data_IF_145872603726
#
_entry.id   IF_145872603726
#
_cell.length_a   1.000
_cell.length_b   1.000
_cell.length_c   1.000
_cell.angle_alpha   90.00
_cell.angle_beta   90.00
_cell.angle_gamma   90.00
#
_symmetry.space_group_name_H-M   'P 1'
#
loop_
_entity.id
_entity.type
_entity.pdbx_description
1 polymer ?
#
# COMPACT_ATOMS: atom_id res chain seq x y z
N UNK A 1 -10.06 -0.40 20.88
CA UNK A 1 -10.36 -1.58 20.12
C UNK A 1 -12.08 -1.41 19.34
N UNK A 2 -11.57 -1.58 17.78
CA UNK A 2 -11.70 -3.21 17.13
C UNK A 2 -10.83 -2.45 15.98
N UNK A 3 -9.54 -2.67 15.46
CA UNK A 3 -8.81 -1.95 14.57
C UNK A 3 -9.56 -3.70 13.59
N UNK A 4 -10.20 -3.63 12.48
CA UNK A 4 -10.61 -4.59 11.43
C UNK A 4 -9.43 -5.18 10.22
N UNK A 5 -8.49 -6.16 10.44
CA UNK A 5 -7.91 -6.30 9.29
C UNK A 5 -8.93 -7.59 8.60
N UNK A 6 -9.41 -7.05 7.48
CA UNK A 6 -9.73 -8.23 6.41
C UNK A 6 -8.69 -8.39 5.92
N UNK A 7 -8.27 -9.78 5.67
CA UNK A 7 -7.69 -10.64 4.69
C UNK A 7 -7.84 -11.63 4.07
N UNK A 8 -7.50 -11.91 2.64
CA UNK A 8 -7.93 -12.59 1.84
C UNK A 8 -6.76 -13.18 0.80
N UNK A 9 -7.22 -14.49 0.25
CA UNK A 9 -5.79 -15.10 -0.29
C UNK A 9 -6.94 -15.89 -1.40
N UNK A 10 -6.50 -15.76 -3.12
CA UNK A 10 -7.52 -16.64 -4.07
C UNK A 10 -6.25 -17.50 -4.20
N UNK A 11 -6.41 -18.64 -4.00
CA UNK A 11 -5.74 -20.11 -4.59
C UNK A 11 -6.16 -20.72 -5.31
N UNK A 12 -5.69 -21.14 -6.67
CA UNK A 12 -6.86 -22.29 -7.16
C UNK A 12 -6.42 -24.00 -6.77
N UNK A 13 -5.57 -24.36 -5.51
CA UNK A 13 -5.73 -25.07 -5.57
C UNK A 13 -6.46 -25.59 -4.05
N UNK A 14 -7.38 -26.90 -4.10
CA UNK A 14 -8.62 -26.91 -3.19
C UNK A 14 -7.88 -27.23 -2.03
N UNK A 15 -8.91 -27.12 -1.01
CA UNK A 15 -8.96 -26.67 0.41
C UNK A 15 -8.90 -25.47 0.62
N UNK A 16 -9.91 -24.51 1.46
CA UNK A 16 -10.14 -23.75 2.07
C UNK A 16 -9.48 -23.70 3.44
N UNK A 17 -8.15 -23.04 3.72
CA UNK A 17 -7.82 -23.58 5.01
C UNK A 17 -8.18 -22.78 6.00
N UNK A 18 -8.41 -23.37 7.21
CA UNK A 18 -9.09 -22.62 8.56
C UNK A 18 -8.17 -21.02 8.29
N UNK A 19 -8.60 -20.26 8.80
CA UNK A 19 -8.29 -18.90 9.12
C UNK A 19 -6.83 -18.86 9.69
N UNK A 20 -6.15 -18.22 9.33
CA UNK A 20 -4.45 -17.95 9.88
C UNK A 20 -4.35 -16.53 10.23
N UNK A 21 -4.02 -16.15 11.27
CA UNK A 21 -3.61 -14.84 11.65
C UNK A 21 -2.93 -14.13 10.52
N UNK A 22 -3.38 -12.59 10.64
CA UNK A 22 -3.13 -11.90 9.53
C UNK A 22 -1.45 -11.75 9.10
N UNK A 23 -0.38 -11.82 10.78
CA UNK A 23 0.91 -12.11 10.45
C UNK A 23 1.44 -13.55 9.56
N UNK A 24 0.28 -14.72 9.92
CA UNK A 24 0.56 -16.10 8.97
C UNK A 24 0.27 -15.92 7.69
N UNK A 25 -0.35 -14.75 7.15
CA UNK A 25 -0.91 -14.95 5.85
C UNK A 25 0.39 -13.89 5.22
N UNK A 26 0.79 -12.89 6.18
CA UNK A 26 1.32 -12.83 5.28
C UNK A 26 3.03 -13.20 5.14
N UNK A 27 3.46 -13.70 6.13
CA UNK A 27 4.65 -14.80 6.13
C UNK A 27 4.52 -16.02 5.47
N UNK A 28 3.27 -16.83 4.77
CA UNK A 28 2.68 -17.53 3.70
C UNK A 28 3.01 -16.40 2.42
N UNK A 29 2.96 -15.31 2.13
CA UNK A 29 3.38 -14.85 1.01
C UNK A 29 4.63 -14.95 0.50
N UNK A 30 5.15 -14.17 1.64
CA UNK A 30 7.00 -14.27 2.03
C UNK A 30 7.53 -16.17 2.10
N UNK A 31 7.12 -16.52 2.29
CA UNK A 31 7.80 -17.80 2.63
C UNK A 31 8.28 -18.26 1.02
N UNK A 32 9.51 -19.09 1.18
CA UNK A 32 10.50 -19.06 0.02
C UNK A 32 9.58 -20.01 -1.19
N UNK A 33 8.75 -19.68 -1.54
CA UNK A 33 8.36 -20.70 -2.73
C UNK A 33 9.12 -20.48 -4.10
N UNK A 34 9.62 -21.41 -4.91
CA UNK A 34 9.62 -21.00 -6.57
C UNK A 34 9.00 -19.90 -7.75
N UNK A 35 8.26 -19.29 -6.73
CA UNK A 35 8.64 -18.17 -7.67
C UNK A 35 8.98 -16.96 -6.89
N UNK A 36 10.06 -16.54 -8.14
CA UNK A 36 11.01 -15.24 -7.79
C UNK A 36 10.42 -14.56 -8.25
N UNK A 37 8.97 -14.15 -8.54
CA UNK A 37 8.54 -13.13 -9.01
C UNK A 37 7.21 -12.24 -8.43
N UNK A 38 7.81 -11.67 -7.12
CA UNK A 38 6.48 -11.22 -5.89
C UNK A 38 6.34 -9.32 -6.50
N UNK A 39 5.62 -9.08 -6.25
CA UNK A 39 5.09 -7.67 -6.82
C UNK A 39 4.20 -7.16 -5.28
N UNK A 40 4.58 -5.67 -4.55
CA UNK A 40 3.48 -5.29 -3.69
C UNK A 40 2.34 -3.81 -4.66
N UNK A 41 1.51 -3.40 -4.14
CA UNK A 41 0.78 -2.36 -4.51
C UNK A 41 0.87 -2.03 -2.98
N UNK A 42 0.92 -0.56 -2.77
CA UNK A 42 1.09 -0.49 -0.79
C UNK A 42 0.13 0.99 -1.53
N UNK A 43 -0.93 1.07 -0.15
CA UNK A 43 -1.40 2.48 -0.79
C UNK A 43 -2.36 2.88 0.70
N UNK A 44 -1.62 4.20 0.46
CA UNK A 44 -2.60 5.36 1.67
C UNK A 44 -3.64 6.21 1.20
N UNK A 45 -4.70 5.59 1.15
CA UNK A 45 -5.94 6.39 1.03
C UNK A 45 -6.56 7.54 1.74
N UNK A 46 -5.80 8.15 2.76
CA UNK A 46 -6.39 8.83 3.69
C UNK A 46 -5.26 10.28 3.35
N UNK A 47 -6.17 11.59 3.67
CA UNK A 47 -5.75 12.89 4.07
C UNK A 47 -5.51 13.88 4.92
N UNK A 48 -4.83 14.76 5.18
CA UNK A 48 -4.49 15.20 5.93
C UNK A 48 -3.81 14.65 7.68
N UNK A 49 -3.17 15.97 8.36
CA UNK A 49 -2.11 15.74 9.48
C UNK A 49 -2.79 14.33 10.37
N UNK A 50 -4.03 14.69 10.55
CA UNK A 50 -4.35 13.72 12.17
C UNK A 50 -4.56 12.64 10.98
N UNK A 51 -4.36 11.94 10.23
CA UNK A 51 -4.00 10.77 9.26
C UNK A 51 -3.08 10.57 9.14
N UNK A 52 -1.55 11.07 9.95
CA UNK A 52 -0.47 10.20 9.78
C UNK A 52 -0.02 9.03 9.70
N UNK A 53 -0.80 8.54 10.52
CA UNK A 53 -0.63 7.16 10.73
C UNK A 53 -0.88 6.52 9.37
N UNK A 54 -1.65 6.55 8.68
CA UNK A 54 -1.93 5.66 7.20
C UNK A 54 -0.29 5.80 6.52
N UNK A 55 0.06 6.91 6.46
CA UNK A 55 1.50 7.12 5.81
C UNK A 55 2.32 6.72 6.26
N UNK A 56 2.29 6.67 7.62
CA UNK A 56 3.50 5.88 8.75
C UNK A 56 3.16 4.44 8.39
N UNK A 57 2.28 3.69 8.42
CA UNK A 57 1.70 2.28 7.98
C UNK A 57 2.24 1.76 6.89
N UNK A 58 2.10 1.98 5.66
CA UNK A 58 2.31 1.69 4.61
C UNK A 58 3.98 2.36 4.26
N UNK A 59 4.86 3.18 4.64
CA UNK A 59 5.88 3.15 4.77
C UNK A 59 6.79 2.07 5.29
N UNK A 60 6.51 2.06 6.77
CA UNK A 60 6.26 0.69 7.45
C UNK A 60 6.80 -0.45 6.60
N UNK A 61 5.36 -1.02 5.64
CA UNK A 61 5.70 -1.98 5.50
C UNK A 61 6.13 -1.99 3.77
N UNK A 62 6.55 -0.58 3.15
CA UNK A 62 7.46 -0.44 2.19
C UNK A 62 8.67 -0.91 2.69
N UNK A 63 9.68 -0.26 3.48
CA UNK A 63 10.45 -0.61 4.15
C UNK A 63 10.71 -2.51 4.61
N UNK A 64 9.87 -3.04 5.10
CA UNK A 64 9.44 -4.29 5.10
C UNK A 64 9.60 -5.72 4.03
N UNK A 65 9.19 -5.20 3.01
CA UNK A 65 9.15 -5.85 1.42
C UNK A 65 10.10 -5.90 1.37
N UNK A 66 10.37 -4.71 0.99
CA UNK A 66 12.34 -4.47 0.51
C UNK A 66 13.24 -5.23 1.04
N UNK A 67 13.05 -5.34 2.75
CA UNK A 67 13.95 -6.18 3.69
C UNK A 67 13.73 -7.65 3.44
N UNK A 68 12.55 -7.77 2.65
CA UNK A 68 12.25 -8.99 2.22
C UNK A 68 12.61 -9.70 0.41
N UNK A 69 13.17 -8.40 0.09
CA UNK A 69 14.04 -8.97 -1.18
C UNK A 69 13.01 -8.57 -2.59
N UNK A 70 11.71 -7.23 -2.19
CA UNK A 70 10.87 -7.07 -3.52
C UNK A 70 11.89 -5.62 -3.60
N UNK A 71 12.48 -5.40 -4.92
CA UNK A 71 12.97 -4.33 -5.11
C UNK A 71 11.93 -3.15 -5.63
N UNK A 72 12.14 -1.53 -5.66
CA UNK A 72 11.46 -0.47 -5.58
C UNK A 72 10.52 -1.00 -7.05
N UNK A 73 11.31 -1.18 -8.74
CA UNK A 73 10.52 -1.54 -9.44
C UNK A 73 9.29 -2.78 -9.82
N UNK A 74 9.32 -3.48 -8.59
CA UNK A 74 8.35 -4.68 -8.42
C UNK A 74 6.89 -4.02 -7.09
N UNK A 75 7.64 -2.79 -7.06
CA UNK A 75 6.54 -2.44 -5.75
C UNK A 75 5.89 -1.10 -6.14
N UNK A 76 4.32 -0.42 -6.60
CA UNK A 76 3.68 0.38 -6.61
C UNK A 76 3.35 1.38 -5.01
N UNK A 77 3.34 2.51 -4.77
CA UNK A 77 3.28 2.60 -3.96
C UNK A 77 2.68 3.93 -4.49
N UNK A 78 1.82 4.45 -3.58
CA UNK A 78 0.77 5.28 -3.55
C UNK A 78 0.26 5.96 -2.24
N UNK A 79 0.62 7.60 -2.16
CA UNK A 79 0.17 8.48 -1.17
C UNK A 79 -0.39 9.53 -1.32
N UNK A 80 -1.40 9.21 -0.53
CA UNK A 80 -3.07 10.41 -0.80
C UNK A 80 -2.43 11.53 -0.29
N UNK A 81 -1.55 11.78 0.65
CA UNK A 81 -0.91 13.05 0.94
C UNK A 81 0.72 12.78 1.22
N UNK A 82 1.23 14.04 1.62
CA UNK A 82 2.75 14.23 1.72
C UNK A 82 3.32 14.90 3.13
N UNK A 83 2.77 14.08 4.34
CA UNK A 83 2.86 14.04 5.63
C UNK A 83 4.91 14.54 5.43
N UNK A 84 5.68 14.22 4.73
CA UNK A 84 7.42 14.99 4.57
C UNK A 84 7.50 16.60 4.75
N UNK A 85 6.32 17.30 3.88
CA UNK A 85 5.81 18.67 3.26
C UNK A 85 4.85 19.09 4.49
N UNK A 86 4.21 18.55 4.83
CA UNK A 86 3.13 19.04 5.62
C UNK A 86 3.63 20.12 7.07
N UNK A 87 3.11 21.27 7.13
CA UNK A 87 3.47 22.26 7.81
C UNK A 87 3.25 22.46 9.20
N UNK A 88 2.24 21.23 10.16
CA UNK A 88 2.15 20.76 11.01
C UNK A 88 3.68 19.53 11.40
N UNK A 89 4.32 19.04 10.50
CA UNK A 89 5.25 17.96 10.74
C UNK A 89 6.11 19.22 11.31
N UNK A 90 6.71 18.24 12.62
CA UNK A 90 7.89 19.18 13.51
C UNK A 90 9.16 18.83 12.46
N UNK A 91 9.30 18.22 11.75
CA UNK A 91 10.30 18.00 10.73
C UNK A 91 10.06 18.07 9.45
N UNK A 92 9.72 19.09 8.96
CA UNK A 92 9.32 19.56 7.42
C UNK A 92 10.79 19.31 6.93
N UNK A 93 10.72 18.95 5.54
CA UNK A 93 11.35 19.33 4.43
C UNK A 93 12.09 20.49 4.46
N UNK A 94 11.31 21.46 4.72
CA UNK A 94 11.47 23.22 4.84
C UNK A 94 12.30 23.47 6.38
N UNK A 95 12.64 22.86 7.04
CA UNK A 95 12.94 23.19 8.55
C UNK A 95 14.09 24.11 8.48
N UNK A 96 14.26 25.10 8.64
CA UNK A 96 15.31 25.91 8.88
C UNK A 96 17.20 25.32 9.63
N UNK A 97 16.85 24.42 10.46
CA UNK A 97 18.13 23.49 10.75
C UNK A 97 18.53 22.51 9.72
N UNK A 98 17.82 22.19 8.31
CA UNK A 98 17.92 20.98 7.63
C UNK A 98 18.80 21.49 6.62
N UNK A 99 19.68 20.55 5.59
CA UNK A 99 20.08 20.69 4.68
C UNK A 99 19.03 21.08 3.86
N UNK A 100 19.30 22.43 2.39
CA UNK A 100 18.75 22.67 1.67
C UNK A 100 18.05 21.34 0.88
N UNK A 101 18.41 20.29 0.88
CA UNK A 101 17.86 19.32 -0.09
C UNK A 101 17.74 18.23 0.85
N UNK A 102 17.16 18.35 2.49
CA UNK A 102 16.62 17.23 3.08
C UNK A 102 14.98 17.19 2.64
N UNK A 103 15.01 15.85 2.31
CA UNK A 103 13.67 15.07 2.74
C UNK A 103 13.36 15.25 4.06
N UNK A 104 11.45 15.87 3.90
CA UNK A 104 10.92 15.58 5.31
C UNK A 104 11.14 14.46 5.84
N UNK A 105 10.88 14.42 7.22
CA UNK A 105 10.67 12.81 8.12
C UNK A 105 9.65 12.38 8.24
N UNK A 106 8.85 11.23 8.11
CA UNK A 106 8.01 10.21 8.99
C UNK A 106 8.34 9.29 9.79
N UNK A 107 8.25 9.39 11.06
CA UNK A 107 8.44 8.48 12.08
C UNK A 107 7.07 7.53 11.99
N UNK A 108 7.47 6.00 12.86
CA UNK A 108 5.94 5.29 13.08
C UNK A 108 6.34 4.85 14.97
N UNK A 109 7.20 5.84 15.61
CA UNK A 109 7.50 5.57 16.94
C UNK A 109 7.89 6.89 17.44
N UNK A 110 7.52 7.55 18.78
CA UNK A 110 7.92 8.63 19.21
C UNK A 110 9.12 8.78 19.77
N UNK A 111 9.72 7.93 19.72
CA UNK A 111 11.23 8.24 19.88
C UNK A 111 12.04 8.11 18.36
N UNK A 112 11.17 8.67 17.24
CA UNK A 112 11.86 8.95 16.02
C UNK A 112 13.49 7.88 15.39
N UNK A 113 13.61 6.99 15.51
CA UNK A 113 14.52 5.52 15.83
C UNK A 113 14.79 5.61 13.89
N UNK A 114 13.57 5.40 13.12
CA UNK A 114 13.82 5.38 11.79
C UNK A 114 12.95 6.62 10.74
N UNK A 115 13.85 6.86 10.07
CA UNK A 115 13.20 8.16 9.30
C UNK A 115 11.96 6.96 7.41
N UNK A 116 11.05 6.81 8.02
CA UNK A 116 10.36 6.02 7.62
C UNK A 116 10.38 6.91 5.34
N UNK A 117 10.10 8.16 5.33
CA UNK A 117 10.49 8.32 4.25
C UNK A 117 11.53 8.64 3.55
N UNK A 118 12.74 9.16 4.03
CA UNK A 118 14.04 9.05 3.73
C UNK A 118 14.27 9.19 2.41
N UNK A 119 15.39 9.48 1.90
CA UNK A 119 16.24 9.75 0.21
C UNK A 119 15.64 8.76 -0.57
N UNK A 120 14.96 7.45 -0.01
CA UNK A 120 15.33 5.63 -0.86
C UNK A 120 13.87 5.34 -0.72
N UNK A 121 12.71 6.49 -1.04
CA UNK A 121 11.39 6.14 -1.02
C UNK A 121 10.89 6.09 -2.29
N UNK A 122 10.41 5.52 -3.17
CA UNK A 122 10.10 6.13 -4.60
C UNK A 122 8.34 6.13 -4.38
N UNK A 123 8.14 7.10 -4.36
CA UNK A 123 6.42 6.94 -4.37
C UNK A 123 5.96 7.54 -6.04
N UNK A 124 4.86 6.76 -6.25
CA UNK A 124 4.48 6.34 -7.74
C UNK A 124 3.28 7.39 -8.07
N UNK A 125 2.42 7.27 -7.41
CA UNK A 125 1.14 7.79 -7.15
C UNK A 125 0.87 8.94 -6.19
N UNK A 126 1.15 10.41 -6.45
CA UNK A 126 1.48 11.30 -5.11
C UNK A 126 -0.36 11.57 -5.32
N UNK A 127 -0.82 12.39 -3.90
CA UNK A 127 -1.67 13.58 -3.94
C UNK A 127 -3.00 12.94 -4.73
N UNK A 128 -3.69 14.03 -5.40
CA UNK A 128 -4.93 13.48 -6.56
C UNK A 128 -4.81 12.44 -7.04
N UNK A 129 -3.25 11.95 -8.14
CA UNK A 129 -3.18 10.82 -7.94
C UNK A 129 -3.73 9.82 -7.81
N UNK A 130 -3.99 9.84 -6.72
CA UNK A 130 -4.45 8.70 -5.32
C UNK A 130 -5.47 8.03 -5.61
N UNK A 131 -6.52 7.80 -6.66
CA UNK A 131 -7.49 7.61 -7.01
C UNK A 131 -7.91 6.29 -7.34
N UNK A 132 -9.41 5.89 -6.92
CA UNK A 132 -10.09 4.75 -7.34
C UNK A 132 -9.67 4.19 -8.32
N UNK A 133 -9.85 4.72 -9.33
CA UNK A 133 -9.84 4.76 -10.90
C UNK A 133 -8.19 4.32 -10.91
N UNK A 134 -7.13 5.01 -10.40
CA UNK A 134 -6.18 4.58 -11.17
C UNK A 134 -5.32 3.28 -9.81
N UNK A 135 -5.84 3.48 -9.32
CA UNK A 135 -5.74 1.72 -8.31
C UNK A 135 -6.10 0.81 -9.24
N UNK A 136 -7.18 0.89 -9.67
CA UNK A 136 -7.97 -0.42 -10.85
C UNK A 136 -7.25 -0.18 -11.97
N UNK A 137 -7.06 0.71 -12.36
CA UNK A 137 -6.36 0.67 -13.96
C UNK A 137 -4.43 0.06 -13.56
N UNK A 138 -4.08 0.06 -12.40
CA UNK A 138 -2.79 -0.49 -12.08
C UNK A 138 -2.83 -1.88 -11.96
N UNK A 139 -3.89 -2.22 -11.48
CA UNK A 139 -3.79 -3.55 -10.98
C UNK A 139 -4.65 -4.58 -12.52
N UNK A 140 -5.41 -3.62 -13.24
CA UNK A 140 -6.43 -4.58 -14.55
C UNK A 140 -4.82 -3.92 -15.64
N UNK A 141 -4.13 -3.33 -15.40
CA UNK A 141 -2.75 -3.26 -16.56
C UNK A 141 -3.67 -2.35 -17.70
N UNK A 142 -4.92 -1.23 -17.51
CA UNK A 142 -5.55 -0.37 -18.43
C UNK A 142 -4.43 0.68 -18.30
N UNK A 143 -3.70 0.89 -17.84
CA UNK A 143 -2.65 2.30 -18.40
C UNK A 143 -2.80 2.52 -20.03
N UNK A 144 -2.82 4.50 -19.92
CA UNK A 144 -2.22 4.68 -21.44
C UNK A 144 -1.09 4.74 -21.50
N UNK A 145 -0.52 4.25 -22.82
CA UNK A 145 0.56 4.30 -23.10
C UNK A 145 2.16 5.18 -22.63
N UNK A 146 1.81 6.20 -22.72
CA UNK A 146 2.08 7.56 -21.89
C UNK A 146 2.97 7.50 -20.26
N UNK A 147 2.08 6.38 -19.94
CA UNK A 147 2.16 6.15 -18.45
C UNK A 147 3.95 5.88 -18.63
N UNK A 148 4.85 6.22 -17.12
CA UNK A 148 6.02 5.71 -17.36
C UNK A 148 5.60 4.46 -16.10
N UNK A 149 7.18 3.68 -16.51
CA UNK A 149 7.26 2.05 -16.49
C UNK A 149 7.42 2.18 -14.59
N UNK A 150 7.61 2.83 -14.15
CA UNK A 150 7.57 2.59 -12.82
C UNK A 150 6.07 2.57 -12.40
N UNK A 151 5.52 3.64 -12.66
CA UNK A 151 3.89 3.68 -12.49
C UNK A 151 3.38 2.29 -13.24
N UNK A 152 3.66 1.19 -13.46
CA UNK A 152 3.50 0.28 -13.92
C UNK A 152 3.09 -0.91 -13.13
N UNK A 153 2.20 -1.65 -12.87
CA UNK A 153 2.20 -2.96 -12.67
C UNK A 153 2.42 -3.85 -13.28
N UNK A 154 3.50 -4.52 -13.76
CA UNK A 154 4.31 -5.70 -14.66
C UNK A 154 4.18 -7.31 -14.57
N UNK A 155 3.33 -7.47 -13.60
CA UNK A 155 2.79 -8.73 -13.60
C UNK A 155 2.31 -9.71 -14.68
N UNK A 156 2.53 -10.87 -14.50
CA UNK A 156 2.45 -12.29 -15.90
C UNK A 156 1.81 -13.34 -14.26
N UNK A 157 1.64 -14.28 -15.58
CA UNK A 157 1.01 -15.76 -14.87
C UNK A 157 1.53 -16.11 -13.53
N UNK A 158 2.75 -16.08 -13.39
CA UNK A 158 3.56 -16.78 -12.53
C UNK A 158 4.12 -15.98 -11.01
N UNK A 159 3.34 -14.33 -11.31
CA UNK A 159 3.48 -13.16 -10.38
C UNK A 159 2.54 -13.05 -8.89
N UNK A 160 3.18 -13.40 -7.59
CA UNK A 160 2.14 -12.92 -6.60
C UNK A 160 2.16 -11.58 -6.51
N UNK A 161 0.91 -11.12 -6.32
CA UNK A 161 0.61 -9.55 -5.52
C UNK A 161 0.29 -9.95 -4.43
N UNK A 162 0.80 -8.57 -3.73
CA UNK A 162 0.62 -8.25 -2.18
C UNK A 162 -0.14 -6.98 -2.54
N UNK A 163 -1.15 -6.95 -2.39
CA UNK A 163 -2.39 -5.77 -1.91
C UNK A 163 -2.10 -5.37 -0.40
N UNK A 164 -1.34 -4.24 -0.07
CA UNK A 164 -1.74 -3.39 0.82
C UNK A 164 -2.83 -1.72 1.18
N UNK A 165 -3.46 -2.21 1.24
CA UNK A 165 -4.48 -0.46 2.00
C UNK A 165 -4.76 -0.13 3.24
N UNK A 166 -4.83 1.42 3.39
CA UNK A 166 -4.66 1.75 4.65
C UNK A 166 -5.82 3.25 4.66
N UNK A 167 -6.43 3.39 5.63
CA UNK A 167 -7.38 4.36 5.78
C UNK A 167 -8.12 4.76 6.53
N UNK A 168 -9.54 4.88 5.76
CA UNK A 168 -10.60 5.80 6.93
C UNK A 168 -11.68 4.31 5.74
N UNK A 169 -12.93 3.40 6.17
CA UNK A 169 -13.55 2.66 5.68
C UNK A 169 -14.71 2.61 6.46
N UNK A 170 -15.62 1.93 6.29
CA UNK A 170 -16.35 0.95 7.05
C UNK A 170 -16.84 -0.46 6.20
N UNK A 171 -17.83 -0.95 6.77
CA UNK A 171 -17.89 -2.50 6.27
C UNK A 171 -18.60 -2.50 4.57
N UNK A 172 -17.47 -3.47 3.92
CA UNK A 172 -17.78 -3.12 2.47
C UNK A 172 -17.09 -2.34 1.70
N UNK A 173 -16.36 -0.99 2.41
CA UNK A 173 -15.87 -0.23 1.70
C UNK A 173 -14.23 0.49 2.43
N UNK A 174 -13.71 0.99 1.33
CA UNK A 174 -12.89 1.98 1.92
C UNK A 174 -12.71 3.30 1.23
N UNK A 175 -12.50 4.86 1.65
CA UNK A 175 -12.68 5.53 1.58
C UNK A 175 -11.20 6.12 0.81
N UNK A 176 -11.15 7.07 -0.63
CA UNK A 176 -10.16 7.70 -1.15
C UNK A 176 -10.52 8.76 -0.88
N UNK A 177 -9.15 9.67 -0.31
CA UNK A 177 -9.51 11.27 -0.31
C UNK A 177 -10.82 11.60 0.40
N UNK A 178 -10.97 10.92 1.01
CA UNK A 178 -12.73 11.30 1.91
C UNK A 178 -13.76 11.73 1.03
N UNK A 179 -13.82 11.58 -0.40
CA UNK A 179 -14.30 11.93 -1.43
C UNK A 179 -15.13 10.54 -2.20
N UNK A 180 -14.00 9.67 -2.64
CA UNK A 180 -14.77 8.55 -2.98
C UNK A 180 -14.64 7.20 -2.48
N UNK A 181 -14.91 5.89 -2.60
CA UNK A 181 -15.19 4.49 -1.92
C UNK A 181 -14.81 3.95 -3.31
N UNK A 182 -13.86 2.80 -2.47
CA UNK A 182 -14.06 1.75 -3.49
C UNK A 182 -14.30 0.50 -2.54
N UNK A 183 -15.13 -0.35 -2.68
CA UNK A 183 -16.41 -1.52 -2.54
C UNK A 183 -15.48 -2.74 -1.98
N UNK A 184 -15.86 -3.55 -1.54
CA UNK A 184 -15.73 -5.10 -1.69
C UNK A 184 -15.74 -5.59 -2.72
N UNK A 185 -16.99 -5.28 -3.59
CA UNK A 185 -17.41 -5.21 -5.04
C UNK A 185 -16.22 -5.31 -6.20
N UNK A 186 -16.06 -4.20 -6.20
CA UNK A 186 -15.31 -3.12 -6.77
C UNK A 186 -13.63 -3.75 -7.02
N UNK A 187 -13.14 -4.27 -5.88
CA UNK A 187 -12.31 -5.42 -5.81
C UNK A 187 -11.89 -6.68 -6.22
N UNK A 188 -13.32 -7.38 -5.77
CA UNK A 188 -13.34 -8.61 -6.05
C UNK A 188 -13.23 -8.41 -7.69
N UNK A 189 -13.99 -7.77 -8.37
CA UNK A 189 -14.25 -7.54 -9.85
C UNK A 189 -12.82 -7.24 -10.46
N UNK A 190 -12.07 -6.80 -9.76
CA UNK A 190 -11.09 -6.26 -10.34
C UNK A 190 -9.96 -7.36 -10.01
N UNK A 191 -9.63 -8.66 -8.87
CA UNK A 191 -8.67 -9.49 -8.55
C UNK A 191 -9.47 -10.14 -9.48
N UNK A 192 -10.36 -10.57 -9.84
CA UNK A 192 -11.30 -11.41 -10.98
C UNK A 192 -10.99 -11.02 -12.41
N UNK A 193 -10.96 -9.78 -12.89
CA UNK A 193 -10.23 -9.39 -14.36
C UNK A 193 -8.60 -9.20 -14.06
N UNK A 194 -7.68 -9.26 -12.93
CA UNK A 194 -6.13 -9.61 -13.18
C UNK A 194 -6.15 -11.50 -13.51
N UNK A 195 -7.22 -12.07 -13.02
CA UNK A 195 -6.90 -13.60 -13.14
C UNK A 195 -7.27 -13.92 -14.49
N UNK A 196 -8.56 -12.98 -15.35
CA UNK A 196 -9.12 -13.73 -16.22
C UNK A 196 -7.42 -13.53 -17.18
N UNK A 197 -7.37 -11.94 -17.32
CA UNK A 197 -6.47 -11.94 -18.07
C UNK A 197 -4.92 -11.87 -17.45
N UNK A 198 -4.55 -13.23 -16.59
CA UNK A 198 -3.50 -14.01 -16.03
C UNK A 198 -2.03 -13.42 -15.75
N UNK A 199 -2.45 -11.89 -14.51
CA UNK A 199 -1.69 -11.20 -14.97
C UNK A 199 -1.25 -11.50 -13.20
N UNK A 200 -1.87 -12.45 -12.54
CA UNK A 200 -0.87 -13.07 -11.20
C UNK A 200 -1.21 -14.69 -11.01
N UNK A 201 -0.67 -15.37 -10.57
CA UNK A 201 -0.82 -16.60 -9.58
C UNK A 201 -1.87 -16.84 -8.54
N UNK A 202 -1.27 -15.56 -7.65
CA UNK A 202 -1.84 -15.36 -6.54
C UNK A 202 -1.85 -13.99 -6.49
N UNK A 203 -3.04 -13.55 -5.40
CA UNK A 203 -3.46 -12.21 -4.74
C UNK A 203 -3.37 -12.26 -3.61
N UNK A 204 -3.19 -11.63 -2.85
CA UNK A 204 -3.22 -11.44 -1.07
C UNK A 204 -3.31 -9.95 -0.99
N UNK A 205 -4.55 -9.69 0.21
CA UNK A 205 -4.58 -8.24 0.19
C UNK A 205 -4.94 -8.42 1.83
N UNK A 206 -4.36 -7.11 1.94
CA UNK A 206 -4.82 -6.55 3.39
C UNK A 206 -5.07 -5.26 3.83
N UNK A 207 -6.18 -5.29 4.44
CA UNK A 207 -7.08 -3.94 5.07
C UNK A 207 -6.73 -3.49 6.08
N UNK A 208 -5.86 -2.17 6.53
CA UNK A 208 -5.89 -1.61 7.66
C UNK A 208 -6.93 -0.88 8.30
N UNK A 209 -8.20 -0.75 8.44
CA UNK A 209 -9.00 0.51 9.28
C UNK A 209 -8.70 0.95 10.24
N UNK A 210 -8.32 2.25 10.34
CA UNK A 210 -8.39 2.98 11.51
C UNK A 210 -9.78 3.85 11.84
N UNK A 211 -10.48 3.88 12.83
CA UNK A 211 -11.50 4.35 13.47
C UNK A 211 -11.09 6.10 13.62
N UNK A 212 -11.45 7.09 13.10
CA UNK A 212 -11.18 8.49 13.75
C UNK A 212 -10.80 8.61 15.01
N UNK A 213 -9.74 9.17 15.31
CA UNK A 213 -9.26 9.27 16.94
C UNK A 213 -8.24 8.53 17.49
N UNK A 214 -7.93 7.05 16.77
CA UNK A 214 -6.60 6.68 17.75
C UNK A 214 -5.53 6.82 16.65
N UNK A 215 -4.76 7.83 17.77
CA UNK A 215 -3.11 7.90 17.29
C UNK A 215 -2.04 6.93 17.85
N UNK A 216 -1.87 6.36 17.54
CA UNK A 216 -0.32 5.59 17.77
C UNK A 216 0.72 6.54 17.58
N UNK A 217 1.20 7.48 18.56
CA UNK A 217 2.62 7.66 18.80
C UNK A 217 3.47 6.35 18.82
#
# INVERSE_FOLDING_TARGET
MTSFVTSGGLSPRGNVPKEKSCEGKFREFFEPSDHANNWAVLVCTSRYWFNYRHVANVLSLYHSVKRLGIPDSQIILMLADDMPCNPRNPRPASSPHRPLFSVGAVYNNAQQHINLYGENVEVDYRGYEVTVENFIRVLTGRLAEGVPNSQRLKTDRTSNVLIYMTGHGGDGFLKFQDSEEITNVDLADTIEQMWEKNRSVSVSYHFHRSAQGEVIL
#
